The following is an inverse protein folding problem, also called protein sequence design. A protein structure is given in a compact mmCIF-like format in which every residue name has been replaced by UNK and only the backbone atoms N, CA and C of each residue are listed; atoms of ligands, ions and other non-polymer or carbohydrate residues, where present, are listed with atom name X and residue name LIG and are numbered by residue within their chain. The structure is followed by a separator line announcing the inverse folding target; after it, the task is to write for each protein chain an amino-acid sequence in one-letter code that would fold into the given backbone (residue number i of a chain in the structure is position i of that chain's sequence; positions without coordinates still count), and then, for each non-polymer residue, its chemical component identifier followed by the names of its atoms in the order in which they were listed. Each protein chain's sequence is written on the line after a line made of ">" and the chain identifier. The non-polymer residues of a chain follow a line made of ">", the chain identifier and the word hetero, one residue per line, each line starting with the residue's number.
data_IF_938473066171
#
_entry.id   IF_938473066171
#
_cell.length_a   1.000
_cell.length_b   1.000
_cell.length_c   1.000
_cell.angle_alpha   90.00
_cell.angle_beta   90.00
_cell.angle_gamma   90.00
#
_symmetry.space_group_name_H-M   'P 1'
#
loop_
_entity.id
_entity.type
_entity.pdbx_description
1 polymer ?
#
# COMPACT_ATOMS: atom_id res chain seq x y z
N UNK A 1 -13.73 19.87 15.90
CA UNK A 1 -14.26 19.49 14.62
C UNK A 1 -13.45 20.17 13.65
N UNK A 2 -12.60 19.87 12.19
CA UNK A 2 -12.21 20.63 11.66
C UNK A 2 -12.72 20.61 9.83
N UNK A 3 -12.84 21.36 8.73
CA UNK A 3 -13.56 20.58 7.34
C UNK A 3 -12.40 21.27 6.72
N UNK A 4 -11.84 20.52 5.89
CA UNK A 4 -11.13 20.87 4.89
C UNK A 4 -11.33 20.75 3.67
N UNK A 5 -11.45 22.09 2.99
CA UNK A 5 -12.51 22.12 2.19
C UNK A 5 -12.11 22.95 0.63
N UNK A 6 -12.35 22.45 -0.32
CA UNK A 6 -11.44 23.61 -1.87
C UNK A 6 -10.70 23.80 -1.53
N UNK A 7 -9.18 23.15 -0.90
CA UNK A 7 -7.98 24.04 -0.64
C UNK A 7 -6.92 23.34 -1.55
N UNK A 8 -6.42 24.41 -1.84
CA UNK A 8 -5.07 24.39 -2.85
C UNK A 8 -4.07 24.47 -2.10
N UNK A 9 -3.43 23.41 -1.99
CA UNK A 9 -1.98 23.46 -0.81
C UNK A 9 -0.87 23.81 -1.76
N UNK A 10 -0.38 24.84 -0.91
CA UNK A 10 0.95 25.47 -2.36
C UNK A 10 2.18 24.56 -2.24
N UNK A 11 2.83 24.74 -3.38
CA UNK A 11 3.66 23.92 -3.78
C UNK A 11 4.84 23.76 -3.27
N UNK A 12 5.46 22.26 -2.88
CA UNK A 12 6.59 22.12 -2.15
C UNK A 12 5.76 22.23 -0.34
N UNK A 13 4.87 22.31 0.29
CA UNK A 13 4.07 22.46 1.42
C UNK A 13 3.21 21.02 1.92
N UNK A 14 3.59 20.56 3.01
CA UNK A 14 2.65 19.81 3.65
C UNK A 14 1.20 20.45 4.06
N UNK A 15 -0.06 19.78 3.66
CA UNK A 15 -1.13 19.94 4.62
C UNK A 15 -1.01 19.12 5.79
N UNK A 16 -0.42 20.06 6.94
CA UNK A 16 0.14 19.54 8.24
C UNK A 16 -1.18 19.76 9.28
N UNK A 17 -1.51 18.32 9.49
CA UNK A 17 -2.79 18.39 10.74
C UNK A 17 -1.79 16.86 12.07
N UNK A 18 -0.74 17.70 12.18
CA UNK A 18 0.10 16.99 13.36
C UNK A 18 0.14 17.06 14.67
N UNK A 19 -0.96 18.88 15.08
CA UNK A 19 -0.62 19.07 15.93
C UNK A 19 -2.36 19.04 16.63
N UNK A 20 -3.40 18.38 16.36
CA UNK A 20 -4.48 18.12 16.76
C UNK A 20 -4.52 17.86 18.10
N UNK A 21 -6.04 18.05 18.68
CA UNK A 21 -6.50 18.31 19.68
C UNK A 21 -6.97 16.78 19.76
N UNK A 22 -7.10 15.92 20.86
CA UNK A 22 -7.49 14.64 21.05
C UNK A 22 -8.48 14.52 20.57
N UNK A 23 -9.50 13.43 20.07
CA UNK A 23 -10.65 13.78 19.96
C UNK A 23 -11.35 14.49 18.55
N UNK A 24 -9.93 15.28 18.00
CA UNK A 24 -10.94 16.05 16.79
C UNK A 24 -11.20 15.16 15.78
N UNK A 25 -12.53 15.70 15.38
CA UNK A 25 -12.54 14.99 13.73
C UNK A 25 -12.43 15.93 12.68
N UNK A 26 -11.48 15.36 11.58
CA UNK A 26 -11.58 15.97 10.49
C UNK A 26 -12.24 15.58 9.57
N UNK A 27 -12.79 16.50 8.76
CA UNK A 27 -13.37 16.12 7.46
C UNK A 27 -13.30 16.92 6.14
N UNK A 28 -12.73 16.09 5.05
CA UNK A 28 -12.72 16.18 3.97
C UNK A 28 -13.73 16.60 2.96
N UNK A 29 -13.67 17.72 2.41
CA UNK A 29 -15.13 17.86 1.44
C UNK A 29 -14.68 18.61 0.35
N UNK A 30 -15.35 18.78 -1.07
CA UNK A 30 -14.90 19.20 -2.35
C UNK A 30 -13.59 18.58 -2.62
N UNK A 31 -12.67 19.35 -3.42
CA UNK A 31 -11.68 18.82 -3.91
C UNK A 31 -10.45 19.38 -3.18
N UNK A 32 -9.80 18.49 -2.46
CA UNK A 32 -8.35 19.44 -2.40
C UNK A 32 -7.48 19.08 -3.31
N UNK A 33 -6.56 20.10 -4.05
CA UNK A 33 -4.97 19.81 -4.64
C UNK A 33 -4.04 20.39 -4.07
N UNK A 34 -3.11 20.40 -5.19
CA UNK A 34 -1.48 20.07 -4.50
C UNK A 34 -1.01 20.78 -5.63
N UNK A 35 -0.22 21.89 -5.50
CA UNK A 35 1.21 22.81 -6.04
C UNK A 35 2.20 21.63 -6.48
N UNK A 36 2.44 22.41 -7.76
CA UNK A 36 3.90 21.04 -8.50
C UNK A 36 5.15 21.65 -7.79
N UNK A 37 6.15 20.53 -7.27
CA UNK A 37 7.80 20.86 -6.99
C UNK A 37 8.14 19.19 -7.19
N UNK A 38 9.46 19.51 -7.25
CA UNK A 38 9.97 18.33 -7.12
C UNK A 38 10.31 17.96 -5.12
N UNK A 39 9.58 17.39 -4.81
CA UNK A 39 10.49 16.89 -2.91
C UNK A 39 9.60 15.78 -2.95
N UNK A 40 10.08 15.21 -1.73
CA UNK A 40 10.11 14.03 -1.03
C UNK A 40 8.05 13.79 -0.44
N UNK A 41 8.05 15.03 -0.21
CA UNK A 41 6.38 15.19 0.86
C UNK A 41 6.79 14.62 2.06
N UNK A 42 5.60 14.55 3.06
CA UNK A 42 4.76 14.17 2.31
C UNK A 42 3.42 15.27 1.63
N UNK A 43 2.87 14.88 1.21
CA UNK A 43 1.31 16.02 0.66
C UNK A 43 0.22 16.28 1.76
N UNK A 44 0.10 15.16 2.32
CA UNK A 44 -0.96 15.44 3.67
C UNK A 44 0.15 14.80 5.11
N UNK A 45 0.09 15.34 6.04
CA UNK A 45 0.50 14.89 7.17
C UNK A 45 -0.58 14.76 8.34
N UNK A 46 -1.19 13.48 9.05
CA UNK A 46 -2.14 13.84 10.10
C UNK A 46 -1.60 12.86 11.38
N UNK A 47 -1.34 13.49 12.65
CA UNK A 47 -1.20 12.48 13.72
C UNK A 47 -1.69 13.01 14.82
N UNK A 48 -2.42 12.05 15.90
CA UNK A 48 -2.75 12.20 16.79
C UNK A 48 -3.28 11.03 17.56
N UNK A 49 -4.49 10.68 18.38
CA UNK A 49 -5.01 10.34 18.93
C UNK A 49 -6.69 10.22 18.97
N UNK A 50 -7.29 9.04 19.26
CA UNK A 50 -8.88 9.16 19.01
C UNK A 50 -9.33 10.20 17.67
N UNK A 51 -8.82 10.23 16.83
CA UNK A 51 -9.08 11.02 15.85
C UNK A 51 -10.20 10.28 15.13
N UNK A 52 -11.12 11.20 14.41
CA UNK A 52 -11.98 10.71 13.40
C UNK A 52 -11.85 11.53 12.23
N UNK A 53 -11.12 11.11 10.96
CA UNK A 53 -10.51 10.97 10.35
C UNK A 53 -11.50 10.60 8.87
N UNK A 54 -12.52 11.61 8.20
CA UNK A 54 -13.34 11.28 7.12
C UNK A 54 -13.73 11.92 5.59
N UNK A 55 -13.79 11.52 5.01
CA UNK A 55 -13.59 12.21 3.42
C UNK A 55 -15.81 11.94 3.31
N UNK A 56 -16.24 13.27 3.09
CA UNK A 56 -17.65 13.22 2.41
C UNK A 56 -17.40 12.61 1.04
N UNK A 57 -18.38 11.73 0.49
CA UNK A 57 -18.93 11.19 -0.79
C UNK A 57 -18.17 11.71 -2.43
N UNK A 58 -18.38 12.98 -1.90
CA UNK A 58 -17.91 13.76 -3.48
C UNK A 58 -16.41 14.48 -2.77
N UNK A 59 -15.84 13.87 -1.92
CA UNK A 59 -14.36 14.78 -1.79
C UNK A 59 -13.51 14.12 -2.46
N UNK A 60 -12.38 14.75 -3.10
CA UNK A 60 -11.24 14.55 -3.64
C UNK A 60 -9.97 14.86 -2.97
N UNK A 61 -8.41 14.08 -2.68
CA UNK A 61 -7.49 14.84 -2.28
C UNK A 61 -7.38 14.43 -4.28
N UNK A 62 -6.97 15.42 -4.81
CA UNK A 62 -6.24 15.34 -6.60
C UNK A 62 -4.43 15.75 -5.99
N UNK A 63 -3.69 14.55 -5.85
CA UNK A 63 -2.21 15.06 -6.37
C UNK A 63 -1.61 15.58 -7.52
N UNK A 64 -2.78 15.42 -8.81
CA UNK A 64 -2.14 15.78 -9.83
C UNK A 64 -0.76 15.24 -10.29
N UNK A 65 -0.88 13.70 -10.11
CA UNK A 65 0.28 13.06 -10.52
C UNK A 65 0.88 12.86 -11.75
N UNK A 66 0.13 12.99 -12.82
CA UNK A 66 0.63 13.11 -13.68
C UNK A 66 1.65 14.23 -14.62
N UNK A 67 2.14 15.22 -13.41
CA UNK A 67 2.95 16.20 -13.67
C UNK A 67 4.64 15.57 -13.12
N UNK A 68 4.57 14.26 -12.06
CA UNK A 68 5.28 13.78 -11.83
C UNK A 68 6.00 12.44 -12.32
N UNK A 69 4.67 11.84 -12.87
CA UNK A 69 4.94 10.59 -13.68
C UNK A 69 6.15 10.42 -14.83
N UNK A 70 6.27 11.58 -15.39
CA UNK A 70 7.30 11.71 -17.02
C UNK A 70 8.72 10.85 -16.36
N UNK A 71 8.55 9.43 -17.80
CA UNK A 71 9.63 8.52 -17.49
C UNK A 71 8.92 7.46 -16.85
N UNK A 72 7.95 7.22 -16.46
CA UNK A 72 8.08 5.85 -15.95
C UNK A 72 8.84 5.35 -14.54
N UNK A 73 9.41 3.99 -14.80
CA UNK A 73 10.32 3.32 -13.43
C UNK A 73 11.44 4.21 -14.15
N UNK A 74 11.63 4.17 -15.11
CA UNK A 74 13.27 5.35 -15.68
C UNK A 74 13.22 6.94 -14.94
N UNK A 75 12.27 7.82 -14.69
CA UNK A 75 12.33 8.84 -14.06
C UNK A 75 13.45 9.14 -13.03
N UNK A 76 13.76 10.14 -13.32
CA UNK A 76 14.34 10.99 -12.11
C UNK A 76 14.27 11.83 -11.17
N UNK A 77 12.76 12.23 -11.59
CA UNK A 77 12.08 13.05 -10.73
C UNK A 77 11.91 12.53 -9.34
N UNK A 78 12.11 13.77 -8.51
CA UNK A 78 11.60 13.53 -6.70
C UNK A 78 10.23 13.63 -6.45
N UNK A 79 9.07 13.06 -6.36
CA UNK A 79 8.06 12.50 -5.92
C UNK A 79 7.68 12.74 -4.78
N UNK A 80 6.64 13.52 -4.30
CA UNK A 80 6.05 13.27 -2.70
C UNK A 80 5.16 12.11 -2.59
N UNK A 81 5.40 11.56 -1.58
CA UNK A 81 4.55 10.85 -1.37
C UNK A 81 3.26 11.44 -0.89
N UNK A 82 1.98 10.66 -1.24
CA UNK A 82 0.86 11.35 -0.78
C UNK A 82 -0.07 11.95 0.89
N UNK A 83 0.00 10.43 1.71
CA UNK A 83 -0.84 10.47 2.56
C UNK A 83 -0.23 9.92 3.13
N UNK A 84 0.28 10.77 4.88
CA UNK A 84 0.94 9.84 6.28
C UNK A 84 0.53 10.05 7.42
N UNK A 85 -0.48 9.26 7.90
CA UNK A 85 -1.04 8.64 9.54
C UNK A 85 0.19 8.27 10.58
N UNK A 86 -0.44 9.08 11.07
CA UNK A 86 0.82 8.31 12.67
C UNK A 86 -0.58 8.45 13.87
N UNK A 87 -1.45 7.63 13.80
CA UNK A 87 -2.62 7.81 14.77
C UNK A 87 -2.94 6.74 15.66
N UNK A 88 -3.07 7.31 17.39
CA UNK A 88 -3.97 6.08 18.06
C UNK A 88 -5.24 6.15 18.39
N UNK A 89 -5.97 4.98 18.04
CA UNK A 89 -7.18 4.91 18.72
C UNK A 89 -8.15 5.55 18.04
N UNK A 90 -7.82 5.44 16.80
CA UNK A 90 -8.37 6.31 15.67
C UNK A 90 -8.99 5.95 14.51
N UNK A 91 -9.73 6.90 13.71
CA UNK A 91 -10.82 6.12 12.76
C UNK A 91 -10.17 6.48 10.94
N UNK A 92 -9.70 6.18 9.99
CA UNK A 92 -9.76 6.78 9.05
C UNK A 92 -10.81 6.07 8.03
N UNK A 93 -11.11 7.25 7.43
CA UNK A 93 -12.76 6.21 6.54
C UNK A 93 -13.18 7.20 5.17
N UNK A 94 -13.25 6.46 4.49
CA UNK A 94 -14.07 6.87 3.31
C UNK A 94 -12.87 8.09 2.18
N UNK A 95 -11.82 8.79 2.95
CA UNK A 95 -10.90 9.15 1.68
C UNK A 95 -10.52 8.57 0.32
N UNK A 96 -10.73 9.61 -0.66
CA UNK A 96 -10.33 9.60 -1.73
C UNK A 96 -9.34 10.10 -2.62
N UNK A 97 -8.55 9.27 -3.07
CA UNK A 97 -7.06 9.98 -3.65
C UNK A 97 -7.18 9.79 -4.74
N UNK A 98 -6.66 10.58 -5.97
CA UNK A 98 -7.09 11.09 -7.42
C UNK A 98 -5.62 11.08 -7.66
N UNK A 99 -5.03 10.36 -9.05
CA UNK A 99 -3.36 10.95 -9.72
C UNK A 99 -2.08 10.68 -8.44
N UNK A 100 -2.40 9.86 -7.25
CA UNK A 100 -1.09 10.22 -6.45
C UNK A 100 0.10 10.13 -7.00
N UNK A 101 1.17 11.16 -7.16
CA UNK A 101 3.05 11.42 -7.54
C UNK A 101 3.59 9.78 -7.59
N UNK A 102 3.24 9.05 -6.00
CA UNK A 102 4.76 8.08 -5.55
C UNK A 102 3.36 7.54 -4.67
N UNK A 103 3.88 6.65 -3.36
CA UNK A 103 2.92 5.84 -2.32
C UNK A 103 1.90 6.70 -1.73
N UNK A 104 0.88 6.05 -2.15
CA UNK A 104 -0.19 7.11 -1.89
C UNK A 104 -0.61 7.29 -0.36
N UNK A 105 -1.49 6.01 0.47
CA UNK A 105 -1.51 6.19 1.29
C UNK A 105 -0.74 5.47 2.84
N UNK A 106 0.17 5.99 3.68
CA UNK A 106 0.98 5.41 4.41
C UNK A 106 0.75 5.28 5.83
N UNK A 107 -0.06 4.23 6.20
CA UNK A 107 -0.56 4.06 8.20
C UNK A 107 1.35 3.51 8.56
N UNK A 108 1.66 5.01 9.43
CA UNK A 108 3.11 4.36 10.21
C UNK A 108 2.90 4.27 11.45
N UNK A 109 3.59 3.40 12.59
CA UNK A 109 3.46 4.01 13.84
C UNK A 109 1.82 4.15 14.41
N UNK A 110 1.13 3.22 13.65
CA UNK A 110 -0.25 3.44 13.97
C UNK A 110 -0.64 2.46 14.61
N UNK A 111 -1.76 2.73 15.73
CA UNK A 111 -2.13 1.44 17.01
C UNK A 111 -3.47 1.64 16.98
N UNK A 112 -3.96 0.72 17.24
CA UNK A 112 -5.93 0.56 17.33
C UNK A 112 -6.43 1.25 16.58
N UNK A 113 -6.27 1.01 15.03
CA UNK A 113 -6.69 2.28 14.22
C UNK A 113 -7.64 1.10 13.12
N UNK A 114 -8.51 1.91 12.96
CA UNK A 114 -9.48 1.13 11.51
C UNK A 114 -9.33 2.16 10.60
N UNK A 115 -9.51 1.98 9.43
CA UNK A 115 -9.01 2.31 8.19
C UNK A 115 -9.69 2.03 7.44
N UNK A 116 -10.99 2.41 6.92
CA UNK A 116 -11.90 1.90 6.19
C UNK A 116 -12.50 2.53 4.68
N UNK A 117 -13.17 1.74 3.69
CA UNK A 117 -13.32 2.28 2.45
C UNK A 117 -12.75 3.39 1.63
N UNK A 118 -11.12 3.58 1.38
CA UNK A 118 -10.15 4.03 1.19
C UNK A 118 -10.15 3.99 -0.43
N UNK A 119 -10.25 4.73 -1.49
CA UNK A 119 -10.17 4.89 -2.53
C UNK A 119 -8.90 4.87 -2.97
N UNK A 120 -8.43 4.74 -3.72
CA UNK A 120 -7.03 5.02 -4.38
C UNK A 120 -7.45 4.88 -6.13
N UNK A 121 -6.94 5.96 -7.27
CA UNK A 121 -7.38 5.61 -8.28
C UNK A 121 -6.52 6.73 -8.77
N UNK A 122 -5.70 5.86 -9.38
CA UNK A 122 -4.51 6.27 -10.54
C UNK A 122 -4.88 5.78 -12.07
N UNK A 123 -5.95 5.91 -12.21
CA UNK A 123 -6.29 5.32 -13.86
C UNK A 123 -5.20 6.38 -15.00
N UNK A 124 -5.14 7.32 -14.41
CA UNK A 124 -5.34 8.43 -15.40
C UNK A 124 -3.64 7.65 -16.39
N UNK A 125 -2.82 6.95 -15.44
CA UNK A 125 -0.96 6.34 -15.37
C UNK A 125 -1.66 4.94 -16.24
N UNK A 126 -2.66 4.32 -16.34
CA UNK A 126 -2.73 3.34 -16.84
C UNK A 126 -2.53 2.19 -15.71
N UNK A 127 -2.20 0.75 -16.18
CA UNK A 127 -2.17 -0.41 -15.32
C UNK A 127 -0.47 -0.47 -15.00
N UNK A 128 -0.14 -1.24 -14.10
CA UNK A 128 1.40 -1.37 -13.90
C UNK A 128 2.23 -1.55 -15.36
N UNK A 129 1.59 -2.08 -16.03
CA UNK A 129 2.46 -2.67 -17.58
C UNK A 129 2.29 -0.96 -18.30
N UNK A 130 1.78 -0.40 -18.36
CA UNK A 130 1.64 1.00 -19.31
C UNK A 130 2.35 1.54 -18.93
N UNK A 131 3.51 1.45 -17.81
CA UNK A 131 5.13 2.11 -17.52
C UNK A 131 4.88 3.85 -17.80
N UNK A 132 3.44 4.19 -17.20
CA UNK A 132 3.68 5.59 -16.90
C UNK A 132 3.81 6.14 -15.59
N UNK A 133 3.03 5.59 -14.40
CA UNK A 133 3.87 5.78 -13.17
C UNK A 133 4.32 4.61 -12.23
N UNK A 134 4.95 4.51 -11.70
CA UNK A 134 5.96 3.63 -10.70
C UNK A 134 5.97 4.55 -9.16
N UNK A 135 6.32 2.96 -8.35
CA UNK A 135 6.26 3.05 -7.05
C UNK A 135 5.09 4.72 -6.58
N UNK A 136 3.97 3.57 -6.88
CA UNK A 136 2.13 4.01 -6.46
C UNK A 136 1.50 3.27 -5.70
N UNK A 137 2.16 2.71 -4.80
CA UNK A 137 1.67 1.99 -3.47
C UNK A 137 0.63 2.08 -3.35
N UNK A 138 -0.79 1.74 -2.94
CA UNK A 138 -1.98 2.23 -2.75
C UNK A 138 -2.02 2.17 -1.33
N UNK A 139 -2.08 1.27 0.08
CA UNK A 139 -2.28 1.11 1.15
C UNK A 139 -0.90 0.15 1.30
N UNK A 140 -0.31 1.27 2.55
CA UNK A 140 1.53 1.20 3.28
C UNK A 140 1.31 0.92 4.51
N UNK A 141 1.55 0.05 5.19
CA UNK A 141 1.45 -0.29 6.94
C UNK A 141 3.13 -0.56 7.01
N UNK A 142 3.67 0.36 8.17
CA UNK A 142 4.39 -0.03 8.38
C UNK A 142 4.53 -0.02 10.34
N UNK A 143 5.28 -0.73 10.79
CA UNK A 143 5.68 -0.81 12.76
C UNK A 143 4.40 -0.62 13.38
N UNK A 144 3.04 -0.97 12.81
CA UNK A 144 1.56 -0.83 13.30
C UNK A 144 1.52 -2.23 14.38
N UNK A 145 0.49 -1.97 15.34
CA UNK A 145 -0.19 -2.90 16.01
C UNK A 145 -1.72 -2.51 16.37
N UNK A 146 -2.26 -3.60 16.33
CA UNK A 146 -4.46 -3.67 16.34
C UNK A 146 -4.68 -2.53 15.19
N UNK A 147 -4.28 -3.08 13.52
CA UNK A 147 -4.72 -2.29 12.45
C UNK A 147 -5.48 -3.07 11.28
N UNK A 148 -6.54 -2.32 11.14
CA UNK A 148 -7.57 -3.09 10.36
C UNK A 148 -7.70 -1.79 9.34
N UNK A 149 -7.67 -2.80 7.87
CA UNK A 149 -7.98 -1.92 6.70
C UNK A 149 -9.20 -2.90 5.62
N UNK A 150 -10.25 -2.49 5.74
CA UNK A 150 -10.98 -3.10 5.46
C UNK A 150 -11.88 -1.95 4.27
N UNK A 151 -12.93 -2.48 2.96
CA UNK A 151 -13.68 -2.52 2.35
C UNK A 151 -13.30 -1.21 1.16
N UNK A 152 -11.91 -1.24 1.04
CA UNK A 152 -10.73 -0.76 0.01
C UNK A 152 -10.73 -0.94 -1.25
N UNK A 153 -10.30 0.13 -2.14
CA UNK A 153 -10.33 -0.44 -3.91
C UNK A 153 -9.40 0.44 -4.13
N UNK A 154 -8.28 -0.25 -4.60
CA UNK A 154 -6.81 0.43 -5.18
C UNK A 154 -6.80 -0.06 -6.73
N UNK A 155 -6.86 1.00 -7.46
CA UNK A 155 -6.07 0.89 -8.68
C UNK A 155 -4.62 2.04 -8.84
N UNK A 156 -3.88 0.86 -9.33
CA UNK A 156 -2.42 1.80 -9.36
C UNK A 156 -1.47 1.04 -10.00
N UNK A 157 0.14 1.32 -9.99
CA UNK A 157 0.93 1.07 -10.79
C UNK A 157 1.74 -0.31 -9.97
N UNK A 158 1.64 -0.61 -8.48
CA UNK A 158 2.53 -0.67 -8.10
C UNK A 158 1.86 -1.67 -7.09
N UNK A 159 2.70 -1.80 -5.49
CA UNK A 159 1.92 -2.95 -4.45
C UNK A 159 0.20 -2.34 -4.30
N UNK A 160 -0.73 -2.77 -4.81
CA UNK A 160 -1.86 -2.55 -4.20
C UNK A 160 -2.03 -2.51 -2.50
N UNK A 161 -1.75 -3.36 -1.54
CA UNK A 161 -1.15 -3.20 -0.49
C UNK A 161 0.02 -3.80 -0.10
N UNK A 162 0.89 -3.23 0.85
CA UNK A 162 2.32 -3.38 1.38
C UNK A 162 2.20 -3.48 3.13
N UNK A 163 2.86 -4.66 3.31
CA UNK A 163 3.11 -4.23 4.80
C UNK A 163 4.64 -4.25 5.04
N UNK A 164 5.56 -3.50 5.60
CA UNK A 164 7.10 -3.57 6.17
C UNK A 164 7.14 -4.12 7.60
N UNK A 165 6.58 -4.44 8.51
CA UNK A 165 6.31 -4.83 9.86
C UNK A 165 5.28 -4.24 10.39
N UNK A 166 4.81 -4.68 11.42
CA UNK A 166 3.45 -4.84 12.33
C UNK A 166 3.39 -5.84 12.95
N UNK A 167 2.41 -5.79 13.63
CA UNK A 167 1.44 -6.94 14.66
C UNK A 167 0.25 -7.05 14.72
N UNK A 168 -0.79 -7.71 14.56
CA UNK A 168 -2.37 -7.62 14.85
C UNK A 168 -2.46 -6.98 13.95
N UNK A 169 -2.27 -7.60 12.59
CA UNK A 169 -2.94 -6.90 11.07
C UNK A 169 -4.35 -7.59 10.52
N UNK A 170 -5.51 -6.77 10.44
CA UNK A 170 -6.49 -7.41 9.10
C UNK A 170 -7.01 -6.62 8.51
N UNK A 171 -6.83 -7.47 7.05
CA UNK A 171 -7.05 -6.54 5.98
C UNK A 171 -8.01 -7.57 5.01
N UNK A 172 -9.57 -7.13 4.89
CA UNK A 172 -10.78 -7.64 4.54
C UNK A 172 -11.48 -6.83 3.84
N UNK A 173 -11.82 -7.87 2.90
CA UNK A 173 -12.33 -7.08 1.85
C UNK A 173 -11.80 -5.89 0.79
N UNK A 174 -10.59 -5.96 0.23
CA UNK A 174 -9.61 -5.15 -0.36
C UNK A 174 -9.99 -5.80 -1.84
N UNK A 175 -10.21 -4.60 -3.06
CA UNK A 175 -10.02 -4.87 -4.25
C UNK A 175 -8.99 -3.97 -4.74
N UNK A 176 -8.07 -4.94 -5.67
CA UNK A 176 -6.85 -4.29 -5.88
C UNK A 176 -7.01 -4.76 -7.54
N UNK A 177 -6.46 -3.25 -8.31
CA UNK A 177 -6.47 -3.41 -10.06
C UNK A 177 -5.15 -3.16 -10.35
N UNK A 178 -4.93 -3.54 -11.43
CA UNK A 178 -3.54 -2.71 -12.34
C UNK A 178 -2.21 -2.85 -12.08
N UNK A 179 -2.36 -2.89 -10.45
CA UNK A 179 -0.92 -2.98 -9.87
C UNK A 179 0.00 -4.22 -10.06
N UNK A 180 0.93 -4.64 -8.46
CA UNK A 180 1.88 -5.51 -8.54
C UNK A 180 1.13 -6.39 -7.06
N UNK A 181 -0.33 -6.00 -6.99
CA UNK A 181 -1.11 -7.08 -6.08
C UNK A 181 -0.71 -6.70 -4.69
N UNK A 182 -0.98 -7.64 -3.66
CA UNK A 182 -1.26 -7.74 -2.40
C UNK A 182 0.16 -8.17 -1.51
N UNK A 183 1.35 -7.22 -1.09
CA UNK A 183 2.50 -7.58 -0.95
C UNK A 183 3.06 -7.58 0.72
N UNK A 184 3.50 -8.76 1.37
CA UNK A 184 3.87 -8.48 2.56
C UNK A 184 5.60 -8.86 2.26
N UNK A 185 6.43 -7.78 2.78
CA UNK A 185 7.27 -7.28 2.17
C UNK A 185 7.83 -5.46 1.82
N UNK A 186 8.98 -5.32 0.87
CA UNK A 186 9.71 -6.48 1.51
C UNK A 186 10.62 -5.78 2.61
N UNK A 187 11.06 -6.72 3.65
CA UNK A 187 11.17 -6.91 4.64
C UNK A 187 12.85 -6.86 4.67
N UNK A 188 13.77 -5.96 5.44
CA UNK A 188 14.96 -5.33 6.02
C UNK A 188 14.74 -4.87 7.08
N UNK A 189 15.92 -4.63 8.00
CA UNK A 189 16.16 -3.31 9.01
C UNK A 189 15.66 -4.00 10.24
N UNK A 190 15.44 -5.77 10.49
CA UNK A 190 14.74 -5.95 11.87
C UNK A 190 13.34 -5.47 12.31
N UNK A 191 12.49 -5.56 11.43
CA UNK A 191 11.11 -5.92 11.12
C UNK A 191 10.50 -6.87 11.20
N UNK A 192 9.47 -7.20 12.34
CA UNK A 192 8.74 -8.43 11.98
C UNK A 192 7.56 -8.04 11.85
N UNK A 193 6.67 -9.15 11.00
CA UNK A 193 5.08 -9.36 10.57
C UNK A 193 4.48 -10.07 11.12
N UNK A 194 3.98 -10.27 12.08
CA UNK A 194 3.17 -11.21 13.43
C UNK A 194 2.20 -10.99 13.42
N UNK A 195 1.17 -12.21 12.63
CA UNK A 195 -0.49 -12.07 13.01
C UNK A 195 -0.88 -11.52 12.18
N UNK A 196 -0.62 -11.41 11.03
CA UNK A 196 -1.11 -10.57 9.81
C UNK A 196 -2.08 -12.12 8.87
N UNK A 197 -3.47 -11.48 9.44
CA UNK A 197 -4.79 -12.04 7.76
C UNK A 197 -5.28 -10.87 6.84
N UNK A 198 -5.39 -11.51 6.02
CA UNK A 198 -5.69 -10.75 4.15
C UNK A 198 -6.73 -11.94 3.99
N UNK A 199 -8.14 -11.33 3.98
CA UNK A 199 -8.89 -12.34 3.65
C UNK A 199 -9.94 -11.17 2.55
N UNK A 200 -10.96 -12.42 1.68
CA UNK A 200 -12.14 -11.87 1.23
C UNK A 200 -11.74 -10.85 0.10
N UNK A 201 -10.63 -10.96 -0.49
CA UNK A 201 -10.04 -9.73 -1.06
C UNK A 201 -9.97 -10.17 -2.89
N UNK A 202 -9.96 -9.51 -3.83
CA UNK A 202 -9.64 -9.38 -5.22
C UNK A 202 -8.45 -8.80 -5.58
N UNK A 203 -7.72 -9.60 -6.31
CA UNK A 203 -6.51 -9.31 -7.34
C UNK A 203 -6.56 -9.24 -8.91
N UNK A 204 -7.00 -8.38 -9.79
CA UNK A 204 -7.48 -8.15 -10.58
C UNK A 204 -6.45 -7.44 -12.11
N UNK A 205 -6.44 -8.01 -13.13
CA UNK A 205 -5.66 -7.19 -13.92
C UNK A 205 -4.31 -6.93 -13.07
N UNK A 206 -3.30 -7.45 -12.61
CA UNK A 206 -2.35 -6.99 -11.57
C UNK A 206 -1.03 -7.90 -12.34
N UNK A 207 0.31 -7.50 -12.41
CA UNK A 207 1.20 -8.36 -12.57
C UNK A 207 1.55 -8.97 -11.81
N UNK A 208 0.82 -9.07 -10.58
CA UNK A 208 1.38 -10.47 -9.09
C UNK A 208 0.02 -10.43 -8.56
N UNK A 209 -0.02 -11.82 -7.98
CA UNK A 209 -1.75 -11.77 -6.96
C UNK A 209 -1.07 -11.59 -5.73
N UNK A 210 -0.11 -12.40 -5.26
CA UNK A 210 0.35 -12.49 -4.27
C UNK A 210 1.92 -12.83 -3.88
N UNK A 211 2.51 -11.21 -3.37
CA UNK A 211 3.77 -11.33 -2.97
C UNK A 211 4.28 -11.79 -1.79
N UNK A 212 5.19 -12.48 -1.51
CA UNK A 212 5.99 -12.31 -0.04
C UNK A 212 7.52 -12.23 -0.76
N UNK A 213 7.86 -10.79 0.08
CA UNK A 213 9.44 -10.60 -0.38
C UNK A 213 10.20 -10.09 0.77
N UNK A 214 11.22 -10.56 0.68
CA UNK A 214 12.45 -10.57 1.36
C UNK A 214 13.69 -9.88 0.78
N UNK A 215 14.33 -8.78 1.63
CA UNK A 215 15.79 -8.09 1.20
C UNK A 215 17.12 -9.72 1.59
N UNK A 216 18.11 -8.92 0.78
CA UNK A 216 19.04 -10.61 1.00
C UNK A 216 19.65 -9.76 2.37
N UNK A 217 19.78 -10.34 3.28
CA UNK A 217 20.99 -10.46 4.58
C UNK A 217 19.61 -9.57 5.41
N UNK A 218 18.06 -9.79 4.93
CA UNK A 218 17.23 -9.42 6.07
C UNK A 218 16.97 -9.66 7.35
N UNK A 219 16.99 -9.25 8.12
CA UNK A 219 16.89 -9.42 9.39
C UNK A 219 15.54 -9.34 9.94
N UNK A 220 14.77 -10.37 10.76
CA UNK A 220 13.32 -10.24 11.60
C UNK A 220 12.39 -11.37 10.86
N UNK A 221 11.20 -11.64 10.91
CA UNK A 221 10.73 -12.59 10.87
C UNK A 221 9.22 -12.28 10.54
N UNK A 222 8.95 -13.39 9.66
CA UNK A 222 6.76 -13.32 9.88
C UNK A 222 6.61 -14.69 10.16
N UNK A 223 5.69 -14.34 10.82
CA UNK A 223 4.71 -15.26 11.54
C UNK A 223 3.73 -15.00 11.85
N UNK A 224 2.75 -16.22 11.51
CA UNK A 224 0.90 -16.58 11.52
C UNK A 224 0.33 -15.41 10.76
N UNK A 225 1.01 -15.70 9.24
CA UNK A 225 0.28 -14.83 8.33
C UNK A 225 -0.60 -15.85 7.18
N UNK A 226 -1.46 -15.44 7.19
CA UNK A 226 -3.18 -16.18 6.54
C UNK A 226 -3.60 -15.41 5.59
N UNK A 227 -3.69 -15.56 4.47
CA UNK A 227 -4.35 -15.32 3.48
C UNK A 227 -5.66 -16.14 2.97
N UNK A 228 -6.71 -15.68 3.04
CA UNK A 228 -8.06 -16.74 2.90
C UNK A 228 -8.99 -15.90 2.00
N UNK A 229 -9.66 -17.22 1.38
CA UNK A 229 -10.95 -16.33 0.01
C UNK A 229 -10.33 -14.94 -0.74
N UNK A 230 -9.35 -15.71 -1.11
CA UNK A 230 -8.53 -14.48 -2.16
C UNK A 230 -9.03 -14.45 -4.06
N UNK A 231 -9.63 -13.94 -4.63
CA UNK A 231 -9.68 -13.96 -6.30
C UNK A 231 -8.75 -13.84 -6.97
N UNK A 232 -8.14 -14.19 -7.55
CA UNK A 232 -7.00 -13.75 -8.95
C UNK A 232 -7.72 -13.83 -9.76
N UNK A 233 -7.71 -12.79 -10.34
CA UNK A 233 -8.42 -12.61 -11.88
C UNK A 233 -7.32 -11.89 -13.04
N UNK A 234 -7.23 -12.49 -14.19
CA UNK A 234 -6.16 -12.24 -15.20
C UNK A 234 -4.66 -11.34 -14.50
N UNK A 235 -4.28 -12.46 -13.54
CA UNK A 235 -2.75 -12.33 -13.59
C UNK A 235 -1.59 -12.42 -14.38
N UNK A 236 -0.64 -11.35 -14.63
CA UNK A 236 0.35 -11.33 -15.85
C UNK A 236 1.31 -12.21 -15.90
N UNK A 237 2.45 -12.17 -14.09
CA UNK A 237 3.46 -13.32 -13.90
C UNK A 237 3.47 -14.38 -12.74
N UNK A 238 2.72 -13.50 -11.56
CA UNK A 238 3.11 -14.70 -10.49
C UNK A 238 1.40 -14.55 -9.96
N UNK A 239 0.84 -16.10 -10.13
CA UNK A 239 -0.21 -15.77 -9.22
C UNK A 239 0.28 -15.78 -7.35
N UNK A 240 1.09 -16.60 -7.30
CA UNK A 240 1.56 -16.30 -5.81
C UNK A 240 3.37 -16.24 -5.97
N UNK A 241 3.93 -15.14 -5.33
CA UNK A 241 5.55 -15.13 -5.81
C UNK A 241 6.03 -15.08 -4.26
N UNK A 242 6.90 -15.97 -3.77
CA UNK A 242 7.64 -16.00 -2.58
C UNK A 242 8.66 -16.30 -2.64
N UNK A 243 10.01 -15.01 -2.33
CA UNK A 243 11.12 -14.73 -2.30
C UNK A 243 11.70 -14.16 -1.13
N UNK A 244 13.16 -14.63 -0.83
CA UNK A 244 14.17 -14.30 -0.35
C UNK A 244 15.55 -13.11 -0.67
N UNK A 245 15.51 -12.90 -1.52
CA UNK A 245 16.37 -12.19 -2.36
C UNK A 245 15.79 -10.96 -3.31
N UNK A 246 14.74 -9.93 -2.95
CA UNK A 246 14.24 -9.21 -3.23
C UNK A 246 15.19 -8.02 -3.70
N UNK A 247 15.23 -7.50 -4.90
CA UNK A 247 16.27 -6.31 -5.96
C UNK A 247 15.74 -5.30 -6.15
N UNK A 248 16.33 -3.99 -6.72
CA UNK A 248 16.11 -2.92 -7.21
C UNK A 248 15.28 -3.01 -8.50
N UNK A 249 14.93 -4.29 -9.27
CA UNK A 249 14.11 -4.51 -10.09
C UNK A 249 13.56 -5.60 -10.27
N UNK A 250 14.27 -6.41 -9.84
CA UNK A 250 13.77 -8.13 -10.17
C UNK A 250 14.68 -8.72 -9.00
N UNK A 251 14.24 -9.71 -8.51
CA UNK A 251 15.15 -10.69 -7.10
C UNK A 251 16.68 -10.90 -8.11
N UNK A 252 17.57 -10.63 -7.07
CA UNK A 252 18.76 -11.45 -7.35
C UNK A 252 19.67 -11.80 -7.03
N UNK A 253 20.59 -12.61 -7.12
CA UNK A 253 21.37 -13.48 -6.31
C UNK A 253 20.79 -14.64 -5.47
N UNK A 254 21.37 -15.22 -4.59
CA UNK A 254 21.00 -16.54 -3.86
C UNK A 254 20.25 -15.74 -2.54
N UNK A 255 19.02 -16.39 -2.61
CA UNK A 255 17.97 -16.29 -1.06
C UNK A 255 18.89 -16.56 -0.49
N UNK A 256 18.95 -15.46 0.97
CA UNK A 256 19.53 -15.19 2.46
C UNK A 256 18.53 -16.13 3.17
N UNK A 257 19.04 -16.61 4.32
CA UNK A 257 18.03 -17.33 5.39
C UNK A 257 16.82 -15.75 5.95
N UNK A 258 16.14 -15.88 5.66
CA UNK A 258 14.79 -15.03 6.54
C UNK A 258 13.90 -15.68 7.28
N UNK A 259 13.01 -16.13 8.06
CA UNK A 259 12.28 -17.06 8.76
C UNK A 259 10.49 -16.59 8.48
N UNK A 260 10.03 -17.66 7.67
CA UNK A 260 8.72 -18.04 7.37
C UNK A 260 8.11 -18.51 8.30
N UNK A 261 7.76 -18.47 9.94
CA UNK A 261 6.79 -19.20 10.13
C UNK A 261 5.58 -19.60 10.42
N UNK A 262 4.81 -20.65 9.97
CA UNK A 262 3.31 -21.06 9.55
C UNK A 262 2.74 -19.90 8.89
N UNK A 263 2.97 -19.64 7.53
CA UNK A 263 2.12 -19.28 6.72
C UNK A 263 1.09 -20.03 5.91
N UNK A 264 -0.28 -19.62 5.92
CA UNK A 264 -1.53 -20.42 5.52
C UNK A 264 -2.12 -19.71 4.20
N UNK A 265 -2.24 -20.94 3.13
CA UNK A 265 -2.85 -19.90 2.40
C UNK A 265 -3.93 -20.90 2.05
N UNK A 266 -5.46 -20.52 1.91
CA UNK A 266 -6.96 -21.02 1.92
C UNK A 266 -7.29 -20.58 1.04
N UNK A 267 -8.18 -21.55 -0.31
CA UNK A 267 -9.34 -20.61 -0.88
C UNK A 267 -9.01 -20.05 -1.73
N UNK A 268 -7.46 -20.01 -2.07
CA UNK A 268 -6.63 -19.29 -3.17
C UNK A 268 -7.48 -19.45 -4.49
N UNK A 269 -7.69 -19.00 -5.18
CA UNK A 269 -8.67 -19.07 -6.72
C UNK A 269 -8.63 -17.93 -7.57
N UNK A 270 -8.30 -18.43 -8.89
CA UNK A 270 -8.33 -17.44 -9.99
C UNK A 270 -7.90 -18.25 -11.35
N UNK A 271 -7.50 -17.17 -12.18
CA UNK A 271 -6.69 -16.96 -13.93
C UNK A 271 -5.62 -16.61 -13.91
N UNK A 272 -4.75 -17.19 -14.41
CA UNK A 272 -3.50 -16.35 -15.16
C UNK A 272 -3.73 -15.68 -16.87
N UNK A 273 -3.55 -14.50 -17.22
CA UNK A 273 -3.50 -14.08 -18.27
C UNK A 273 -1.96 -14.38 -19.29
N UNK A 274 -0.98 -14.05 -18.61
CA UNK A 274 0.87 -13.68 -19.35
C UNK A 274 1.00 -15.00 -19.77
N UNK A 275 1.48 -14.82 -20.70
CA UNK A 275 2.29 -16.13 -21.82
C UNK A 275 3.42 -15.90 -20.76
N UNK A 276 4.09 -16.99 -20.11
CA UNK A 276 5.08 -17.50 -19.55
C UNK A 276 4.82 -17.24 -17.82
N UNK A 277 3.62 -16.62 -17.47
CA UNK A 277 3.55 -16.53 -16.21
C UNK A 277 3.69 -17.99 -15.20
N UNK A 278 3.88 -17.59 -14.03
CA UNK A 278 3.55 -18.84 -13.22
C UNK A 278 2.55 -18.88 -12.19
N UNK A 279 2.15 -19.74 -12.15
CA UNK A 279 0.90 -19.81 -11.01
C UNK A 279 1.46 -19.63 -9.35
N UNK A 280 2.25 -20.34 -9.15
CA UNK A 280 2.90 -20.16 -8.08
C UNK A 280 4.90 -20.62 -8.10
N UNK A 281 5.53 -19.26 -7.46
CA UNK A 281 6.65 -18.82 -7.78
C UNK A 281 7.07 -19.09 -6.03
N UNK A 282 8.49 -20.12 -5.95
CA UNK A 282 9.15 -19.78 -4.25
C UNK A 282 10.58 -20.22 -5.12
N UNK A 283 11.44 -19.04 -4.72
CA UNK A 283 12.83 -19.12 -4.16
C UNK A 283 13.38 -18.71 -3.11
N UNK A 284 13.90 -19.38 -1.97
CA UNK A 284 13.57 -18.74 -0.56
C UNK A 284 14.88 -19.64 -0.25
N UNK A 285 15.77 -19.58 0.91
CA UNK A 285 16.89 -20.45 1.50
C UNK A 285 16.45 -21.68 1.98
N UNK A 286 17.17 -22.78 2.09
CA UNK A 286 16.70 -24.04 2.45
C UNK A 286 15.87 -24.18 3.90
N UNK A 287 16.06 -23.03 4.63
CA UNK A 287 16.15 -22.78 6.21
C UNK A 287 15.12 -21.90 6.44
N UNK A 288 13.99 -21.44 5.34
CA UNK A 288 13.61 -20.18 5.41
C UNK A 288 12.06 -20.66 5.60
N UNK A 289 11.53 -21.45 5.81
CA UNK A 289 10.30 -22.21 5.75
C UNK A 289 10.03 -23.35 5.99
#
# INVERSE_FOLDING_TARGET
>A
KIVIRNLNVPAGVTLDLTNLKQGTTVEFAGTVTFGYKEWKGPLVKISGKRLNIMAHPNARLDGGGNRWWKGGRNTKLQKPRFFEAIVDDSTITGLYFKNPPAPCFVCNWCHNTVISRITVDAKDAGDGRANKAFNTDGISLGYVKNVKVLDSYVFNQDDCFVTGGGEDMLIDRLTCEGGNGISVGSLGKGADVVRLTIKNSKVINSLTGLNIKTETNAVGLHRDVTFENIELNNIHQYGISIHGNEGPTFPNGEPTLFTLDKYTFRNIRGNMLGAGGANVWIWLHPNSA
#
